data_IF_756810664703
#
_entry.id   IF_756810664703
#
_cell.length_a   1.000
_cell.length_b   1.000
_cell.length_c   1.000
_cell.angle_alpha   90.00
_cell.angle_beta   90.00
_cell.angle_gamma   90.00
#
_symmetry.space_group_name_H-M   'P 1'
#
loop_
_entity.id
_entity.type
_entity.pdbx_description
1 polymer ?
#
# COMPACT_ATOMS: atom_id res chain seq x y z
N UNK A 1 14.26 9.11 8.31
CA UNK A 1 14.99 8.40 8.46
C UNK A 1 15.85 8.81 9.27
N UNK A 2 15.85 8.80 10.68
CA UNK A 2 16.84 9.55 11.94
C UNK A 2 17.60 8.78 12.67
N UNK A 3 19.19 9.42 12.36
CA UNK A 3 20.25 9.20 12.73
C UNK A 3 20.62 9.44 14.07
N UNK A 4 22.00 9.42 14.73
CA UNK A 4 22.16 9.91 16.12
C UNK A 4 22.61 11.43 16.36
N UNK A 5 22.47 12.09 15.24
CA UNK A 5 22.61 13.64 15.39
C UNK A 5 21.11 14.33 14.84
N UNK A 6 20.47 13.35 14.60
CA UNK A 6 18.87 13.93 13.98
C UNK A 6 18.25 14.23 15.05
N UNK A 7 17.47 15.08 14.95
CA UNK A 7 15.86 15.39 16.27
C UNK A 7 14.61 14.16 15.42
N UNK A 8 14.29 13.52 16.42
CA UNK A 8 12.77 12.82 16.10
C UNK A 8 11.49 13.54 16.34
N UNK A 9 11.59 15.29 16.18
CA UNK A 9 10.68 15.81 16.56
C UNK A 9 9.82 15.74 15.68
N UNK A 10 8.41 15.80 15.38
CA UNK A 10 7.33 16.26 14.83
C UNK A 10 7.45 15.16 13.52
N UNK A 11 7.98 14.23 13.95
CA UNK A 11 8.38 12.69 12.84
C UNK A 11 7.04 11.94 13.02
N UNK A 12 6.04 11.62 12.69
CA UNK A 12 5.01 10.48 13.21
C UNK A 12 4.88 8.86 13.01
N UNK A 13 5.99 8.56 11.60
CA UNK A 13 6.53 7.24 12.24
C UNK A 13 8.07 7.55 11.47
N UNK A 14 8.87 7.18 12.52
CA UNK A 14 10.19 7.71 12.80
C UNK A 14 10.78 5.85 12.47
N UNK A 15 12.04 6.24 11.77
CA UNK A 15 12.77 4.90 11.29
C UNK A 15 14.35 5.08 11.67
N UNK A 16 14.94 4.43 13.16
CA UNK A 16 15.90 4.50 13.57
C UNK A 16 16.87 4.07 12.35
N UNK A 17 18.10 4.94 11.52
CA UNK A 17 18.95 4.81 10.68
C UNK A 17 20.29 5.19 10.36
N UNK A 18 21.28 4.42 10.06
CA UNK A 18 22.77 4.93 9.61
C UNK A 18 21.90 5.78 8.21
N UNK A 19 21.93 7.48 8.41
CA UNK A 19 21.85 8.13 7.03
C UNK A 19 22.87 8.17 6.07
N UNK A 20 23.81 8.17 6.76
CA UNK A 20 25.38 8.40 6.09
C UNK A 20 25.74 7.38 5.19
N UNK A 21 24.77 6.35 5.37
CA UNK A 21 25.55 4.81 4.53
C UNK A 21 24.79 4.75 3.86
N UNK A 22 24.97 5.17 2.20
CA UNK A 22 24.00 4.80 0.98
C UNK A 22 23.31 3.33 0.80
N UNK A 23 24.32 2.17 1.42
CA UNK A 23 24.01 1.07 1.56
C UNK A 23 22.47 0.47 2.39
N UNK A 24 22.39 1.88 3.43
CA UNK A 24 21.51 1.69 4.59
C UNK A 24 20.20 2.48 4.11
N UNK A 25 20.12 3.91 3.15
CA UNK A 25 19.40 4.34 2.48
C UNK A 25 18.55 3.34 1.50
N UNK A 26 19.46 2.79 0.38
CA UNK A 26 18.97 2.42 -0.56
C UNK A 26 18.15 0.46 0.08
N UNK A 27 18.53 0.00 0.92
CA UNK A 27 17.61 -1.10 1.58
C UNK A 27 16.96 -0.19 2.27
N UNK A 28 16.33 0.45 2.88
CA UNK A 28 15.34 1.20 3.63
C UNK A 28 14.05 1.27 2.36
N UNK A 29 14.79 2.25 1.54
CA UNK A 29 13.98 3.30 0.42
C UNK A 29 13.24 1.85 -0.20
N UNK A 30 14.11 0.77 -0.61
CA UNK A 30 13.73 0.21 -1.71
C UNK A 30 12.42 -1.15 -1.13
N UNK A 31 12.83 -1.33 -0.18
CA UNK A 31 11.63 -2.03 1.01
C UNK A 31 10.20 -1.29 0.94
N UNK A 32 10.42 0.07 1.55
CA UNK A 32 9.73 1.05 1.54
C UNK A 32 8.52 1.28 -0.15
N UNK A 33 9.52 1.37 -1.29
CA UNK A 33 9.09 1.02 -2.27
C UNK A 33 8.16 -0.02 -2.97
N UNK A 34 9.12 -0.99 -2.70
CA UNK A 34 7.99 -2.07 -2.91
C UNK A 34 6.98 -2.69 -2.45
N UNK A 35 6.91 -1.98 -0.79
CA UNK A 35 5.74 -2.55 0.16
C UNK A 35 4.43 -1.28 -0.28
N UNK A 36 5.11 -0.16 -1.16
CA UNK A 36 4.10 0.97 -1.96
C UNK A 36 3.41 0.22 -2.84
N UNK A 37 4.04 -0.29 -4.02
CA UNK A 37 3.50 -1.14 -5.15
C UNK A 37 3.12 -2.30 -4.74
N UNK A 38 2.97 -3.31 -4.07
CA UNK A 38 2.36 -4.33 -3.56
C UNK A 38 1.01 -3.52 -3.01
N UNK A 39 0.99 -3.00 -2.04
CA UNK A 39 -0.30 -2.50 -1.48
C UNK A 39 -1.41 -1.50 -2.55
N UNK A 40 -0.85 -0.84 -3.90
CA UNK A 40 -1.29 -0.31 -4.47
C UNK A 40 -1.88 -1.42 -5.64
N UNK A 41 -1.12 -2.43 -5.82
CA UNK A 41 -1.14 -3.50 -7.06
C UNK A 41 -2.65 -4.41 -6.08
N UNK A 42 -2.15 -4.63 -4.94
CA UNK A 42 -3.35 -5.20 -4.05
C UNK A 42 -4.95 -4.06 -3.50
N UNK A 43 -4.49 -2.69 -4.09
CA UNK A 43 -5.59 -2.02 -3.93
C UNK A 43 -6.69 -1.91 -5.05
N UNK A 44 -5.79 -2.14 -6.43
CA UNK A 44 -6.47 -2.31 -7.78
C UNK A 44 -7.16 -3.94 -8.27
N UNK A 45 -6.63 -4.76 -7.70
CA UNK A 45 -7.20 -6.21 -7.85
C UNK A 45 -8.47 -6.20 -6.97
N UNK A 46 -8.56 -5.47 -5.41
CA UNK A 46 -9.38 -5.51 -4.77
C UNK A 46 -10.49 -4.38 -4.95
N UNK A 47 -10.70 -3.32 -5.80
CA UNK A 47 -11.30 -2.64 -6.65
C UNK A 47 -11.91 -3.43 -7.96
N UNK A 48 -11.12 -4.59 -8.73
CA UNK A 48 -11.32 -5.03 -9.81
C UNK A 48 -12.82 -6.24 -9.37
N UNK A 49 -11.96 -6.71 -8.10
CA UNK A 49 -12.36 -8.01 -7.80
C UNK A 49 -14.19 -7.30 -7.13
N UNK A 50 -14.45 -6.51 -6.69
CA UNK A 50 -15.49 -5.71 -6.36
C UNK A 50 -16.39 -5.45 -7.04
N UNK A 51 -15.92 -4.71 -8.47
CA UNK A 51 -16.60 -4.92 -9.30
C UNK A 51 -17.15 -5.50 -9.77
N UNK A 52 -16.74 -6.90 -10.39
CA UNK A 52 -16.96 -7.62 -10.72
C UNK A 52 -17.77 -8.46 -10.17
N UNK A 53 -17.85 -8.76 -8.40
CA UNK A 53 -18.77 -9.04 -7.63
C UNK A 53 -20.12 -8.65 -7.72
N UNK A 54 -20.27 -7.01 -8.02
CA UNK A 54 -21.01 -6.11 -7.85
C UNK A 54 -21.96 -6.45 -9.35
N UNK A 55 -21.23 -6.65 -10.19
CA UNK A 55 -22.21 -6.77 -11.53
C UNK A 55 -22.56 -8.11 -11.70
N UNK A 56 -21.73 -9.46 -11.14
CA UNK A 56 -22.66 -10.48 -10.94
C UNK A 56 -24.13 -10.19 -10.04
N UNK A 57 -23.66 -9.92 -8.70
CA UNK A 57 -24.74 -9.62 -8.28
C UNK A 57 -26.23 -8.95 -8.79
N UNK A 58 -25.77 -7.99 -9.15
CA UNK A 58 -26.64 -6.85 -10.14
C UNK A 58 -27.74 -7.89 -11.33
N UNK A 59 -26.48 -8.59 -12.50
CA UNK A 59 -26.86 -9.68 -13.05
C UNK A 59 -27.87 -10.63 -12.20
N UNK A 60 -27.92 -11.31 -11.16
CA UNK A 60 -28.46 -12.26 -10.36
C UNK A 60 -29.67 -11.78 -10.22
N UNK A 61 -29.57 -10.43 -9.48
CA UNK A 61 -31.08 -9.83 -9.27
C UNK A 61 -32.02 -9.46 -10.14
N UNK A 62 -31.56 -8.78 -11.70
CA UNK A 62 -32.50 -8.71 -12.63
C UNK A 62 -33.04 -9.76 -12.78
N UNK A 63 -32.33 -11.11 -13.16
CA UNK A 63 -32.62 -12.24 -13.82
C UNK A 63 -33.62 -13.22 -13.01
N UNK A 64 -33.61 -12.57 -11.35
CA UNK A 64 -35.00 -12.70 -10.36
C UNK A 64 -36.06 -12.03 -10.74
N UNK A 65 -35.71 -11.03 -10.81
CA UNK A 65 -37.12 -10.13 -11.00
C UNK A 65 -37.34 -10.30 -12.70
N UNK A 66 -37.42 -10.95 -13.20
CA UNK A 66 -38.04 -11.06 -14.48
C UNK A 66 -38.77 -12.49 -14.63
N UNK A 67 -38.68 -13.43 -13.43
CA UNK A 67 -39.56 -14.74 -13.07
C UNK A 67 -40.69 -14.25 -11.99
#
# INVERSE_FOLDING_TARGET
MVDTNSSPEGIDFLIPSNDDATKSIDLIVGHLCDSIKEGLGERKQNKEKLAKEKAEKEAVVAEKSEE
#
